data_IF_099451957252
#
_entry.id   IF_099451957252
#
_cell.length_a   1.000
_cell.length_b   1.000
_cell.length_c   1.000
_cell.angle_alpha   90.00
_cell.angle_beta   90.00
_cell.angle_gamma   90.00
#
_symmetry.space_group_name_H-M   'P 1'
#
loop_
_entity.id
_entity.type
_entity.pdbx_description
1 polymer ?
#
# COMPACT_ATOMS: atom_id res chain seq x y z
N UNK A 1 -60.40 44.74 -40.91
CA UNK A 1 -59.42 43.64 -40.47
C UNK A 1 -59.06 43.59 -39.12
N UNK A 2 -59.49 42.47 -38.39
CA UNK A 2 -59.02 42.56 -36.91
C UNK A 2 -57.74 41.71 -37.34
N UNK A 3 -56.38 42.16 -36.14
CA UNK A 3 -54.96 41.42 -35.90
C UNK A 3 -55.12 39.87 -34.79
N UNK A 4 -55.12 38.93 -35.24
CA UNK A 4 -55.45 37.74 -34.22
C UNK A 4 -54.11 38.08 -33.40
N UNK A 5 -54.09 37.99 -31.93
CA UNK A 5 -53.10 37.71 -31.41
C UNK A 5 -52.89 36.17 -31.00
N UNK A 6 -51.61 35.59 -31.08
CA UNK A 6 -51.48 34.02 -30.31
C UNK A 6 -50.56 34.75 -29.24
N UNK A 7 -51.51 34.05 -27.91
CA UNK A 7 -51.29 33.68 -26.78
C UNK A 7 -49.67 32.17 -26.39
N UNK A 8 -49.00 32.73 -26.70
CA UNK A 8 -48.01 31.07 -26.21
C UNK A 8 -48.15 31.08 -24.21
N UNK A 9 -48.77 29.94 -24.32
CA UNK A 9 -48.72 29.37 -22.78
C UNK A 9 -47.64 28.50 -22.77
N UNK A 10 -46.65 29.27 -21.80
CA UNK A 10 -45.25 28.26 -21.57
C UNK A 10 -45.78 27.44 -20.36
N UNK A 11 -45.47 26.17 -20.48
CA UNK A 11 -45.48 24.85 -19.21
C UNK A 11 -45.11 25.30 -18.11
N UNK A 12 -45.21 25.20 -17.02
CA UNK A 12 -44.79 25.19 -15.21
C UNK A 12 -44.05 24.11 -15.21
N UNK A 13 -42.56 24.42 -15.03
CA UNK A 13 -41.74 23.51 -14.49
C UNK A 13 -42.28 22.47 -13.29
N UNK A 14 -41.62 21.18 -12.88
CA UNK A 14 -42.15 20.25 -12.33
C UNK A 14 -41.75 20.52 -11.04
N UNK A 15 -42.70 20.74 -9.81
CA UNK A 15 -42.21 20.90 -8.22
C UNK A 15 -41.14 20.09 -7.92
N UNK A 16 -39.74 20.58 -7.69
CA UNK A 16 -39.07 20.00 -6.91
C UNK A 16 -39.51 19.12 -5.56
N UNK A 17 -39.17 17.71 -5.77
CA UNK A 17 -39.45 17.08 -4.74
C UNK A 17 -38.35 17.47 -4.00
N UNK A 18 -38.58 17.56 -2.60
CA UNK A 18 -37.33 18.12 -1.50
C UNK A 18 -37.45 16.24 -0.58
N UNK A 19 -36.45 15.68 -1.02
CA UNK A 19 -36.08 15.14 -0.35
C UNK A 19 -35.77 15.13 0.65
N UNK A 20 -36.23 14.88 2.08
CA UNK A 20 -36.01 14.63 3.38
C UNK A 20 -34.54 14.15 3.33
N UNK A 21 -32.92 14.87 3.31
CA UNK A 21 -32.31 14.06 3.53
C UNK A 21 -32.31 13.54 5.00
N UNK A 22 -32.37 12.35 5.11
CA UNK A 22 -32.31 11.37 6.72
C UNK A 22 -31.09 12.07 7.25
N UNK A 23 -30.72 12.38 8.08
CA UNK A 23 -29.81 12.49 9.00
C UNK A 23 -29.12 11.36 9.54
N UNK A 24 -28.22 10.84 8.60
CA UNK A 24 -27.37 9.60 9.73
C UNK A 24 -26.68 9.72 10.63
N UNK A 25 -27.04 8.97 11.93
CA UNK A 25 -26.87 8.89 13.28
C UNK A 25 -25.31 9.02 13.15
N UNK A 26 -24.65 10.00 13.97
CA UNK A 26 -23.28 10.32 14.25
C UNK A 26 -23.12 8.79 15.04
N UNK A 27 -21.81 8.20 14.90
CA UNK A 27 -21.67 7.23 15.78
C UNK A 27 -20.79 7.57 17.12
N UNK A 28 -21.45 6.78 18.26
CA UNK A 28 -21.03 6.95 19.45
C UNK A 28 -19.39 7.16 19.77
N UNK A 29 -18.80 7.98 20.55
CA UNK A 29 -17.72 7.79 20.94
C UNK A 29 -17.45 6.55 21.32
N UNK A 30 -15.80 5.89 20.98
CA UNK A 30 -15.70 4.77 21.66
C UNK A 30 -16.28 3.46 21.18
N UNK A 31 -16.87 4.10 20.39
CA UNK A 31 -17.80 2.70 19.33
C UNK A 31 -17.07 2.50 18.18
N UNK A 32 -16.67 0.94 17.93
CA UNK A 32 -16.41 0.20 16.31
C UNK A 32 -17.40 0.43 15.58
N UNK A 33 -17.50 1.51 14.27
CA UNK A 33 -18.56 1.33 13.87
C UNK A 33 -17.97 0.16 12.41
N UNK A 34 -18.63 -0.35 11.86
CA UNK A 34 -18.38 -0.92 10.72
C UNK A 34 -19.38 -0.46 9.34
N UNK A 35 -18.21 -0.09 8.15
CA UNK A 35 -19.10 0.40 7.12
C UNK A 35 -18.63 -0.82 6.10
N UNK A 36 -19.30 -0.90 4.76
CA UNK A 36 -18.93 -1.99 3.82
C UNK A 36 -19.02 -1.23 2.56
N UNK A 37 -17.89 -1.69 1.60
CA UNK A 37 -17.44 -1.32 0.26
C UNK A 37 -18.72 -1.50 -1.02
N UNK A 38 -18.51 -1.30 -1.97
CA UNK A 38 -19.47 -2.17 -3.27
C UNK A 38 -19.66 -3.54 -3.48
N UNK A 39 -18.61 -4.29 -2.67
CA UNK A 39 -18.61 -5.79 -2.66
C UNK A 39 -18.85 -6.35 -1.29
N UNK A 40 -19.03 -5.77 -0.32
CA UNK A 40 -20.02 -5.77 1.14
C UNK A 40 -18.69 -6.59 2.11
N UNK A 41 -17.70 -6.09 1.76
CA UNK A 41 -16.18 -6.43 2.31
C UNK A 41 -16.13 -5.16 3.23
N UNK A 42 -16.15 -6.03 4.86
CA UNK A 42 -16.17 -5.15 5.99
C UNK A 42 -14.71 -3.77 5.89
N UNK A 43 -15.02 -2.64 6.66
CA UNK A 43 -14.47 -1.70 6.97
C UNK A 43 -14.74 -1.25 8.63
N UNK A 44 -13.46 -1.61 9.22
CA UNK A 44 -13.48 -1.28 10.46
C UNK A 44 -12.87 0.31 10.92
N UNK A 45 -13.85 1.09 11.70
CA UNK A 45 -13.61 1.99 12.51
C UNK A 45 -13.80 1.99 13.86
N UNK A 46 -12.46 2.81 14.30
CA UNK A 46 -12.23 3.23 15.92
C UNK A 46 -12.74 4.42 15.90
N UNK A 47 -13.38 5.11 16.39
CA UNK A 47 -13.79 6.23 16.10
C UNK A 47 -13.99 7.17 17.90
N UNK A 48 -12.98 7.53 18.21
CA UNK A 48 -12.24 8.16 19.18
C UNK A 48 -12.70 9.63 19.10
N UNK A 49 -13.10 10.37 18.28
CA UNK A 49 -13.68 11.54 18.38
C UNK A 49 -15.02 12.30 17.82
N UNK A 50 -15.57 12.95 18.25
CA UNK A 50 -17.22 13.31 18.09
C UNK A 50 -17.66 14.22 16.18
N UNK A 51 -16.17 14.14 16.00
CA UNK A 51 -15.96 14.83 14.63
C UNK A 51 -15.59 14.29 13.30
N UNK A 52 -15.78 12.80 13.86
CA UNK A 52 -15.07 11.84 12.37
C UNK A 52 -16.29 11.52 11.31
N UNK A 53 -16.02 11.63 9.93
CA UNK A 53 -16.62 11.76 8.96
C UNK A 53 -16.35 10.56 8.59
N UNK A 54 -16.93 9.21 9.46
CA UNK A 54 -16.74 7.81 9.20
C UNK A 54 -17.38 7.57 7.88
N UNK A 55 -18.34 8.28 7.31
CA UNK A 55 -19.16 7.98 6.10
C UNK A 55 -18.13 8.19 4.82
N UNK A 56 -17.16 9.62 5.02
CA UNK A 56 -16.43 10.12 4.02
C UNK A 56 -15.27 9.35 3.51
N UNK A 57 -14.68 8.90 5.07
CA UNK A 57 -13.59 7.52 5.26
C UNK A 57 -14.36 6.64 4.40
N UNK A 58 -14.96 6.00 4.89
CA UNK A 58 -15.39 4.81 4.26
C UNK A 58 -15.50 4.92 2.51
N UNK A 59 -16.30 5.82 2.47
CA UNK A 59 -16.46 5.72 0.69
C UNK A 59 -15.04 6.36 0.22
N UNK A 60 -13.89 6.93 1.02
CA UNK A 60 -12.70 7.15 0.19
C UNK A 60 -12.40 5.85 -0.32
N UNK A 61 -12.08 5.11 1.07
CA UNK A 61 -11.38 3.65 0.96
C UNK A 61 -12.26 3.40 -0.22
N UNK A 62 -14.04 2.69 -0.24
CA UNK A 62 -14.35 1.34 -0.64
C UNK A 62 -14.21 1.91 -2.27
N UNK A 63 -13.94 3.14 -2.72
CA UNK A 63 -13.59 3.44 -4.14
C UNK A 63 -12.28 3.52 -4.91
N UNK A 64 -11.30 3.06 -3.41
CA UNK A 64 -10.05 2.57 -3.96
C UNK A 64 -9.89 1.54 -4.20
N UNK A 65 -8.59 1.30 -5.04
CA UNK A 65 -8.02 -0.09 -5.67
C UNK A 65 -8.02 -0.78 -4.50
N UNK A 66 -8.50 -1.96 -3.93
CA UNK A 66 -8.45 -2.63 -2.85
C UNK A 66 -8.56 -4.33 -3.06
N UNK A 67 -8.75 -4.93 -3.06
CA UNK A 67 -8.70 -7.15 -2.43
C UNK A 67 -9.46 -6.87 -1.24
N UNK A 68 -9.72 -8.03 -0.80
CA UNK A 68 -10.01 -8.47 0.26
C UNK A 68 -9.48 -7.91 1.77
N UNK A 69 -8.05 -7.59 1.62
CA UNK A 69 -7.39 -7.22 2.56
C UNK A 69 -7.77 -5.82 3.40
N UNK A 70 -8.76 -4.91 2.53
CA UNK A 70 -9.45 -3.84 3.48
C UNK A 70 -10.22 -4.56 4.42
N UNK A 71 -10.59 -5.87 4.53
CA UNK A 71 -11.52 -6.03 5.87
C UNK A 71 -10.64 -6.70 7.03
N UNK A 72 -8.77 -6.50 6.97
CA UNK A 72 -8.25 -6.71 7.90
C UNK A 72 -7.46 -5.28 8.62
N UNK A 73 -7.59 -4.14 7.47
CA UNK A 73 -7.85 -2.85 8.75
C UNK A 73 -8.53 -2.13 9.54
N UNK A 74 -8.24 -1.35 10.76
CA UNK A 74 -9.10 -0.50 11.38
C UNK A 74 -8.48 0.71 11.19
N UNK A 75 -9.21 1.65 10.68
CA UNK A 75 -9.21 3.25 10.59
C UNK A 75 -9.36 3.23 12.07
N UNK A 76 -8.64 3.95 12.92
CA UNK A 76 -8.49 4.55 14.38
C UNK A 76 -8.73 6.23 14.15
N UNK A 77 -9.58 6.73 14.31
CA UNK A 77 -10.25 8.02 13.92
C UNK A 77 -10.02 8.58 15.87
N UNK A 78 -9.39 9.95 15.65
CA UNK A 78 -8.81 10.45 16.69
C UNK A 78 -8.78 11.94 16.71
N UNK A 79 -8.98 12.47 17.84
CA UNK A 79 -8.52 14.23 17.80
C UNK A 79 -7.58 14.94 17.51
N UNK A 80 -7.09 15.65 16.12
CA UNK A 80 -5.86 16.27 15.98
C UNK A 80 -4.62 15.95 17.40
N UNK A 81 -4.61 16.49 18.34
CA UNK A 81 -4.07 16.89 19.31
C UNK A 81 -3.40 15.44 19.79
N UNK A 82 -4.34 13.97 19.70
CA UNK A 82 -4.19 12.91 20.13
C UNK A 82 -2.83 12.00 19.02
N UNK A 83 -2.38 12.31 17.65
CA UNK A 83 -2.05 11.39 16.85
C UNK A 83 -0.33 11.41 16.92
N UNK A 84 0.16 12.72 18.03
CA UNK A 84 1.41 12.25 17.75
C UNK A 84 1.74 11.10 19.24
N UNK A 85 0.65 11.01 20.36
CA UNK A 85 0.83 10.22 21.15
C UNK A 85 0.35 8.77 20.52
N UNK A 86 -0.47 8.58 19.44
CA UNK A 86 -0.67 7.41 18.92
C UNK A 86 0.16 7.32 18.16
N UNK A 87 0.87 8.05 17.33
CA UNK A 87 1.90 7.76 16.76
C UNK A 87 3.28 7.30 17.17
N UNK A 88 3.24 7.80 18.30
CA UNK A 88 4.55 7.65 19.50
C UNK A 88 5.66 8.91 18.19
N UNK A 89 5.52 9.65 17.51
CA UNK A 89 6.10 10.38 16.88
C UNK A 89 5.79 12.00 17.13
N UNK A 90 6.45 12.87 17.45
CA UNK A 90 5.89 14.35 17.33
C UNK A 90 5.66 14.90 16.03
N UNK A 91 6.25 14.86 15.12
CA UNK A 91 6.06 14.89 13.57
C UNK A 91 5.14 14.30 12.69
N UNK A 92 4.40 13.23 13.01
CA UNK A 92 3.51 12.39 12.36
C UNK A 92 2.04 13.09 12.51
N UNK A 93 1.78 13.08 10.98
CA UNK A 93 0.23 13.68 11.10
C UNK A 93 -0.75 12.63 11.15
N UNK A 94 -0.66 11.02 10.67
CA UNK A 94 -0.99 10.20 10.67
C UNK A 94 0.20 9.15 10.63
N UNK A 95 -0.27 7.70 11.15
CA UNK A 95 0.38 6.45 11.27
C UNK A 95 -0.13 5.20 10.79
N UNK A 96 0.64 4.25 9.91
CA UNK A 96 -0.02 2.99 10.09
C UNK A 96 0.88 2.19 10.95
N UNK A 97 0.23 1.45 11.69
CA UNK A 97 0.91 0.24 12.56
C UNK A 97 0.09 -0.97 12.09
N UNK A 98 0.71 -2.02 11.78
CA UNK A 98 0.95 -3.68 11.56
C UNK A 98 1.61 -4.34 12.18
N UNK A 99 1.16 -5.81 12.00
CA UNK A 99 1.91 -7.38 12.01
C UNK A 99 0.77 -8.16 11.95
N UNK A 100 1.04 -9.15 11.11
CA UNK A 100 0.48 -10.28 10.87
C UNK A 100 -0.94 -10.32 9.74
N UNK A 101 -0.69 -9.65 8.67
CA UNK A 101 -2.00 -9.37 7.77
C UNK A 101 -3.10 -8.48 8.19
N UNK A 102 -3.02 -7.96 10.03
CA UNK A 102 -4.19 -6.63 10.40
C UNK A 102 -3.18 -5.54 10.92
N UNK A 103 -3.63 -4.49 10.42
CA UNK A 103 -3.82 -3.16 10.60
C UNK A 103 -4.32 -1.98 11.32
N UNK A 104 -3.84 -1.42 11.72
CA UNK A 104 -4.10 0.41 12.26
C UNK A 104 -3.79 1.34 12.09
N UNK A 105 -4.79 1.58 10.91
CA UNK A 105 -4.88 3.50 10.71
C UNK A 105 -5.26 4.45 11.42
N UNK A 106 -3.74 5.22 11.97
CA UNK A 106 -4.72 6.32 12.71
C UNK A 106 -4.61 7.70 12.07
N UNK A 107 -5.54 8.61 11.85
CA UNK A 107 -5.51 9.51 11.25
C UNK A 107 -6.55 10.39 12.20
N UNK A 108 -6.65 11.64 12.24
CA UNK A 108 -7.17 12.99 12.69
C UNK A 108 -8.94 13.10 11.94
N UNK A 109 -9.19 13.26 12.94
CA UNK A 109 -10.84 13.35 12.66
C UNK A 109 -10.97 14.68 12.52
N UNK A 110 -10.62 14.81 11.01
CA UNK A 110 -11.24 15.75 9.75
C UNK A 110 -11.98 15.64 8.90
N UNK A 111 -12.24 16.52 8.03
CA UNK A 111 -13.10 16.07 6.79
C UNK A 111 -12.31 15.96 5.70
N UNK A 112 -12.87 14.57 4.96
CA UNK A 112 -12.07 13.84 4.38
C UNK A 112 -11.28 13.77 3.27
N UNK A 113 -11.18 15.10 2.33
CA UNK A 113 -10.61 16.21 1.51
C UNK A 113 -9.55 16.58 1.89
N UNK A 114 -9.31 16.94 3.35
CA UNK A 114 -8.11 17.29 4.27
C UNK A 114 -7.16 16.25 4.51
N UNK A 115 -7.66 14.82 4.28
CA UNK A 115 -6.92 13.84 5.34
C UNK A 115 -6.77 12.86 3.60
N UNK A 116 -7.00 13.12 2.92
CA UNK A 116 -7.57 12.18 1.42
C UNK A 116 -5.82 11.51 1.26
N UNK A 117 -5.08 12.71 1.16
CA UNK A 117 -4.17 11.67 0.40
C UNK A 117 -3.51 10.89 1.31
N UNK A 118 -3.07 11.55 2.34
CA UNK A 118 -2.47 10.89 3.82
C UNK A 118 -3.44 9.68 4.38
N UNK A 119 -4.90 9.56 4.75
CA UNK A 119 -5.57 8.07 4.77
C UNK A 119 -5.15 7.41 3.57
N UNK A 120 -5.38 7.82 2.16
CA UNK A 120 -4.79 6.87 1.22
C UNK A 120 -3.22 6.30 1.40
N UNK A 121 -2.06 7.04 2.01
CA UNK A 121 -0.63 6.74 2.13
C UNK A 121 -0.81 6.13 3.36
N UNK A 122 -1.53 6.21 4.22
CA UNK A 122 -1.38 4.96 5.09
C UNK A 122 -1.97 3.55 4.96
N UNK A 123 -2.85 3.84 4.39
CA UNK A 123 -3.64 2.69 3.89
C UNK A 123 -2.60 1.86 2.76
N UNK A 124 -1.93 3.02 1.64
CA UNK A 124 -0.92 2.56 0.83
C UNK A 124 0.30 1.32 1.79
N UNK A 125 0.42 1.29 2.81
CA UNK A 125 1.29 0.68 3.77
C UNK A 125 0.66 -0.37 4.19
N UNK A 126 -0.63 -0.53 4.24
CA UNK A 126 -1.92 -1.66 4.77
C UNK A 126 -1.66 -2.85 3.67
N UNK A 127 -1.72 -2.19 2.15
CA UNK A 127 -1.88 -2.73 0.88
C UNK A 127 -0.04 -3.34 0.62
N UNK A 128 1.03 -2.54 1.33
CA UNK A 128 2.58 -3.60 0.85
C UNK A 128 2.30 -4.22 2.22
N UNK A 129 2.03 -4.37 3.26
CA UNK A 129 2.16 -4.78 4.28
C UNK A 129 1.25 -7.10 4.01
N UNK A 130 0.21 -6.83 2.82
CA UNK A 130 -0.79 -7.35 2.84
C UNK A 130 -1.04 -8.50 1.95
N UNK A 131 -0.37 -7.49 0.31
CA UNK A 131 -0.57 -8.01 -0.70
C UNK A 131 1.00 -7.87 -0.76
N UNK A 132 1.12 -9.18 -2.55
CA UNK A 132 2.16 -9.13 -3.14
C UNK A 132 2.21 -8.47 -4.28
N UNK A 133 3.61 -8.01 -4.66
CA UNK A 133 3.65 -6.94 -5.56
C UNK A 133 4.41 -6.56 -6.17
N UNK A 134 4.48 -8.51 -7.05
CA UNK A 134 6.00 -8.26 -7.89
C UNK A 134 6.04 -7.62 -9.19
N UNK A 135 4.98 -7.31 -9.88
CA UNK A 135 5.07 -6.77 -11.00
C UNK A 135 5.60 -5.32 -10.73
N UNK A 136 4.76 -4.56 -9.28
CA UNK A 136 5.02 -3.17 -8.95
C UNK A 136 6.85 -2.98 -8.97
N UNK A 137 6.76 -4.15 -8.19
CA UNK A 137 8.57 -3.93 -7.86
C UNK A 137 9.36 -4.36 -9.09
N UNK A 138 9.17 -5.09 -9.88
CA UNK A 138 9.37 -5.03 -11.27
C UNK A 138 9.69 -3.53 -12.11
N UNK A 139 8.28 -2.72 -12.17
CA UNK A 139 8.05 -1.81 -13.03
C UNK A 139 8.73 -0.46 -12.61
N UNK A 140 8.52 -0.84 -10.95
CA UNK A 140 9.68 0.69 -10.72
C UNK A 140 11.14 0.09 -10.22
N UNK A 141 11.45 -1.10 -10.55
CA UNK A 141 12.88 -1.41 -10.24
C UNK A 141 13.62 -1.42 -8.92
N UNK A 142 12.67 -1.60 -8.22
CA UNK A 142 12.83 -1.51 -6.34
C UNK A 142 13.80 -1.95 -5.92
N UNK A 143 14.12 -3.68 -6.10
CA UNK A 143 15.50 -4.51 -6.28
C UNK A 143 16.82 -3.75 -6.93
N UNK A 144 16.58 -3.18 -7.97
CA UNK A 144 17.83 -2.52 -8.46
C UNK A 144 18.21 -1.53 -7.16
N UNK A 145 17.58 -0.37 -7.27
CA UNK A 145 17.28 0.62 -6.18
C UNK A 145 18.03 0.11 -4.97
N UNK A 146 17.52 -1.17 -4.61
CA UNK A 146 17.67 -1.71 -3.14
C UNK A 146 19.42 -1.99 -3.37
N UNK A 147 19.58 -2.92 -4.04
CA UNK A 147 20.99 -2.80 -4.23
C UNK A 147 22.14 -1.70 -4.18
N UNK A 148 21.77 -1.01 -5.37
CA UNK A 148 22.57 0.17 -5.67
C UNK A 148 22.50 1.49 -4.43
N UNK A 149 22.30 0.76 -3.60
CA UNK A 149 21.81 1.68 -2.00
C UNK A 149 21.00 2.99 -2.28
N UNK A 150 19.55 3.01 -3.43
CA UNK A 150 19.03 4.02 -3.70
C UNK A 150 18.27 4.23 -2.48
N UNK A 151 17.26 2.96 -2.18
CA UNK A 151 16.51 3.04 -1.14
C UNK A 151 16.69 1.66 -0.23
N UNK A 152 16.28 1.63 0.89
CA UNK A 152 16.10 0.57 1.67
C UNK A 152 14.50 -0.03 2.27
N UNK A 153 14.59 -1.09 3.14
CA UNK A 153 13.74 -1.72 3.19
C UNK A 153 13.03 -0.77 4.65
N UNK A 154 13.56 -0.11 5.08
CA UNK A 154 13.69 0.57 6.58
C UNK A 154 13.88 1.99 6.35
N UNK A 155 13.88 3.14 7.59
CA UNK A 155 14.08 3.87 7.08
C UNK A 155 15.51 4.83 7.56
N UNK A 156 16.19 3.87 7.50
CA UNK A 156 17.90 4.04 7.76
C UNK A 156 18.39 4.67 6.42
N UNK A 157 18.11 5.31 5.53
CA UNK A 157 18.26 6.14 4.32
C UNK A 157 16.90 7.15 4.69
N UNK A 158 16.22 7.61 5.94
CA UNK A 158 14.98 8.84 5.67
C UNK A 158 13.96 7.87 4.96
N UNK A 159 12.88 8.67 5.50
CA UNK A 159 11.22 9.17 5.08
C UNK A 159 11.52 8.43 3.51
N UNK A 160 11.75 9.67 2.50
CA UNK A 160 11.61 9.16 0.86
C UNK A 160 12.49 8.45 0.42
N UNK A 161 13.04 7.59 1.14
CA UNK A 161 13.84 6.27 0.56
C UNK A 161 13.48 5.10 1.26
N UNK A 162 12.94 4.93 1.94
CA UNK A 162 12.24 3.64 2.23
C UNK A 162 10.96 3.26 1.13
N UNK A 163 11.22 1.74 0.77
CA UNK A 163 10.31 0.94 -0.17
C UNK A 163 9.16 1.16 0.37
N UNK A 164 8.48 1.19 1.92
CA UNK A 164 7.14 1.30 2.09
C UNK A 164 6.50 2.87 1.76
N UNK A 165 7.89 3.59 2.31
CA UNK A 165 7.42 5.51 1.78
C UNK A 165 7.34 5.26 0.18
N UNK A 166 8.12 4.75 -0.82
CA UNK A 166 7.63 4.99 -1.67
C UNK A 166 6.64 3.96 -2.50
N UNK A 167 6.36 2.85 -2.13
CA UNK A 167 5.19 1.77 -2.14
C UNK A 167 3.55 3.34 -2.19
N UNK A 168 3.46 3.65 -0.84
CA UNK A 168 2.89 4.24 -0.22
C UNK A 168 2.22 5.28 -1.15
N UNK A 169 3.27 6.13 -1.85
CA UNK A 169 2.96 7.58 -2.48
C UNK A 169 2.68 7.16 -3.73
N UNK A 170 3.14 5.72 -3.83
CA UNK A 170 2.90 5.35 -5.81
C UNK A 170 1.51 5.15 -5.18
N UNK A 171 0.66 4.70 -4.54
CA UNK A 171 -0.54 3.96 -4.02
C UNK A 171 -1.42 5.61 -3.77
N UNK A 172 -1.00 6.51 -3.65
CA UNK A 172 -1.37 7.66 -3.87
C UNK A 172 -1.58 8.18 -5.23
N UNK A 173 -0.64 8.04 -5.53
CA UNK A 173 -0.67 8.51 -7.31
C UNK A 173 -1.68 7.64 -8.19
N UNK A 174 -1.45 6.66 -7.67
CA UNK A 174 -2.78 5.62 -8.25
C UNK A 174 -4.32 6.49 -8.11
N UNK A 175 -4.48 7.50 -7.18
CA UNK A 175 -6.01 7.72 -7.10
C UNK A 175 -5.80 9.35 -6.88
N UNK A 176 -4.99 9.97 -7.18
CA UNK A 176 -4.41 11.20 -6.82
C UNK A 176 -3.58 11.92 -7.84
N UNK A 177 -3.92 12.43 -8.96
CA UNK A 177 -2.82 13.01 -9.98
C UNK A 177 -2.40 14.32 -9.40
N UNK A 178 -1.35 14.59 -9.71
CA UNK A 178 -0.33 15.40 -9.11
C UNK A 178 0.22 15.45 -8.12
N UNK A 179 -0.59 14.43 -6.75
CA UNK A 179 -0.28 14.47 -5.27
C UNK A 179 1.15 13.64 -4.97
N UNK A 180 2.42 14.14 -4.98
CA UNK A 180 3.98 13.22 -4.76
C UNK A 180 4.51 13.96 -4.25
N UNK A 181 5.06 12.90 -3.05
CA UNK A 181 6.04 13.81 -1.89
C UNK A 181 7.55 13.25 -1.86
N UNK A 182 8.12 12.46 -2.68
CA UNK A 182 9.18 11.75 -3.19
C UNK A 182 9.78 12.72 -4.28
N UNK A 183 11.31 13.56 -3.81
CA UNK A 183 11.45 14.22 -4.86
C UNK A 183 12.61 13.53 -5.96
N UNK A 184 12.99 12.89 -5.09
CA UNK A 184 14.66 12.35 -5.52
C UNK A 184 13.96 11.20 -7.06
N UNK A 185 12.71 10.63 -6.68
CA UNK A 185 12.27 9.54 -7.56
C UNK A 185 11.22 10.39 -8.23
N UNK A 186 11.22 9.87 -9.82
CA UNK A 186 10.40 10.24 -11.10
C UNK A 186 9.23 9.97 -10.50
N UNK A 187 7.77 10.78 -10.79
CA UNK A 187 6.69 9.90 -9.90
C UNK A 187 5.89 8.82 -11.23
N UNK A 188 5.67 8.02 -10.84
CA UNK A 188 5.01 6.67 -11.40
C UNK A 188 4.69 7.25 -12.59
N UNK A 189 5.11 6.21 -13.83
CA UNK A 189 4.27 6.84 -15.04
C UNK A 189 3.06 5.30 -14.78
N UNK A 190 2.28 5.31 -15.99
CA UNK A 190 0.81 4.87 -15.86
C UNK A 190 0.79 3.26 -15.98
N UNK A 191 2.87 2.85 -16.53
CA UNK A 191 2.79 1.46 -16.39
C UNK A 191 3.00 1.17 -15.16
N UNK A 192 3.58 1.90 -14.47
CA UNK A 192 3.88 1.45 -13.46
C UNK A 192 2.78 1.26 -12.63
N UNK A 193 1.32 2.64 -12.58
CA UNK A 193 0.02 2.34 -11.90
C UNK A 193 -0.67 1.37 -11.77
N UNK A 194 -0.11 0.69 -13.39
CA UNK A 194 -1.01 -0.24 -14.06
C UNK A 194 -0.38 -1.79 -13.33
N UNK A 195 0.80 -1.72 -13.24
CA UNK A 195 1.59 -2.96 -12.72
C UNK A 195 1.08 -3.02 -11.17
N UNK A 196 0.79 -1.79 -10.14
CA UNK A 196 0.11 -1.37 -8.75
C UNK A 196 -0.96 -2.42 -9.17
N UNK A 197 -1.87 -1.76 -9.50
CA UNK A 197 -3.12 -1.73 -9.75
C UNK A 197 -3.66 -3.27 -9.72
N UNK A 198 -2.82 -3.68 -10.89
CA UNK A 198 -2.92 -5.64 -11.27
C UNK A 198 -2.23 -6.73 -9.87
N UNK A 199 -1.75 -6.03 -9.47
CA UNK A 199 -0.99 -6.73 -8.43
C UNK A 199 -1.88 -6.56 -6.80
N UNK A 200 -2.48 -5.63 -6.69
CA UNK A 200 -3.76 -5.41 -6.04
C UNK A 200 -4.92 -6.17 -6.00
N UNK A 201 -5.42 -6.03 -7.52
CA UNK A 201 -6.72 -6.77 -7.76
C UNK A 201 -6.50 -8.13 -7.97
N UNK A 202 -5.16 -8.52 -8.16
CA UNK A 202 -5.42 -10.33 -8.60
C UNK A 202 -5.25 -10.57 -10.23
N UNK A 203 -6.03 -9.40 -10.95
CA UNK A 203 -6.11 -9.57 -12.10
C UNK A 203 -5.27 -10.13 -13.26
N UNK A 204 -5.37 -10.94 -14.03
CA UNK A 204 -3.74 -11.17 -14.57
C UNK A 204 -5.35 -10.73 -16.29
N UNK A 205 -5.12 -9.61 -16.77
CA UNK A 205 -5.83 -9.05 -18.14
C UNK A 205 -4.62 -9.24 -18.83
N UNK A 206 -4.83 -9.99 -20.01
CA UNK A 206 -3.76 -9.95 -21.31
C UNK A 206 -2.73 -8.50 -21.14
N UNK A 207 -1.70 -8.81 -21.80
CA UNK A 207 -0.49 -7.81 -21.64
C UNK A 207 -1.17 -7.14 -23.09
N UNK A 208 -1.26 -6.02 -22.72
CA UNK A 208 -1.28 -5.12 -23.90
C UNK A 208 0.47 -4.62 -24.63
N UNK A 209 0.43 -4.92 -25.65
CA UNK A 209 2.11 -5.01 -26.37
C UNK A 209 2.43 -3.25 -26.06
N UNK A 210 3.55 -4.30 -25.40
CA UNK A 210 4.46 -2.87 -24.51
C UNK A 210 4.52 -2.09 -25.51
N UNK A 211 3.95 -0.86 -25.01
CA UNK A 211 4.53 0.48 -25.30
C UNK A 211 5.60 0.97 -25.53
N UNK A 212 6.42 1.25 -26.00
CA UNK A 212 8.09 1.47 -26.24
C UNK A 212 8.39 2.58 -25.92
N UNK A 213 8.76 2.77 -24.12
CA UNK A 213 9.30 3.79 -23.80
C UNK A 213 10.47 4.06 -24.56
N UNK A 214 10.63 5.52 -24.95
CA UNK A 214 12.06 6.09 -25.51
C UNK A 214 12.83 6.31 -24.26
N UNK A 215 13.48 5.70 -23.74
CA UNK A 215 14.70 5.63 -23.16
C UNK A 215 15.54 4.51 -22.48
N UNK A 216 16.28 3.63 -23.59
CA UNK A 216 16.40 2.26 -22.85
C UNK A 216 18.22 3.39 -22.74
N UNK A 217 18.54 3.57 -21.84
CA UNK A 217 19.80 3.80 -21.72
C UNK A 217 20.61 2.78 -21.71
N UNK A 218 21.55 2.20 -22.77
CA UNK A 218 22.20 0.74 -22.92
C UNK A 218 23.61 0.48 -22.23
N UNK A 219 23.67 1.25 -21.13
CA UNK A 219 24.80 1.31 -20.18
C UNK A 219 24.43 0.80 -19.30
N UNK A 220 23.98 0.01 -18.48
CA UNK A 220 23.52 -1.08 -17.39
C UNK A 220 23.61 -1.98 -17.88
N UNK A 221 24.66 -2.88 -17.47
CA UNK A 221 25.08 -4.59 -17.82
C UNK A 221 23.22 -4.87 -17.14
N UNK A 222 22.52 -6.44 -17.85
CA UNK A 222 21.83 -6.97 -17.16
C UNK A 222 22.78 -8.29 -16.20
N UNK A 223 23.15 -7.32 -15.31
CA UNK A 223 24.18 -8.01 -14.07
C UNK A 223 22.93 -9.02 -12.78
N UNK A 224 22.79 -9.99 -13.16
CA UNK A 224 22.04 -11.23 -12.54
C UNK A 224 23.69 -11.16 -11.15
N UNK A 225 23.14 -10.20 -10.06
CA UNK A 225 23.73 -10.81 -8.52
C UNK A 225 22.62 -10.73 -7.96
N UNK A 226 22.40 -11.40 -7.18
CA UNK A 226 21.29 -11.38 -6.36
C UNK A 226 22.16 -11.45 -4.86
N UNK A 227 22.36 -10.75 -4.27
CA UNK A 227 22.74 -10.66 -3.05
C UNK A 227 22.01 -9.80 -1.73
N UNK A 228 21.13 -10.75 -1.34
CA UNK A 228 20.33 -10.32 0.23
C UNK A 228 21.20 -10.45 1.15
N UNK A 229 21.67 -9.25 1.34
CA UNK A 229 22.57 -9.33 2.93
C UNK A 229 21.54 -8.59 3.85
N UNK A 230 20.99 -9.87 4.84
CA UNK A 230 20.84 -9.15 6.21
C UNK A 230 21.69 -10.21 7.38
N UNK A 231 22.45 -9.89 7.79
CA UNK A 231 23.74 -10.71 8.73
C UNK A 231 22.60 -11.08 9.94
N UNK A 232 22.29 -12.38 10.27
CA UNK A 232 21.41 -12.46 11.58
C UNK A 232 22.55 -14.21 11.46
N UNK A 233 23.83 -13.77 12.47
CA UNK A 233 24.27 -15.25 13.39
C UNK A 233 23.59 -15.38 14.58
N UNK A 234 23.26 -16.73 14.98
CA UNK A 234 22.58 -16.44 16.30
C UNK A 234 21.95 -17.79 16.43
N UNK A 235 22.26 -18.40 17.83
CA UNK A 235 21.93 -20.13 18.38
C UNK A 235 20.71 -20.40 17.95
N UNK A 236 20.08 -21.61 17.28
CA UNK A 236 18.50 -22.01 16.97
C UNK A 236 18.42 -22.65 18.00
N UNK A 237 17.45 -22.91 18.91
CA UNK A 237 16.87 -24.10 20.08
C UNK A 237 16.25 -24.84 19.30
N UNK A 238 16.19 -26.18 19.93
CA UNK A 238 15.81 -27.16 19.78
C UNK A 238 13.99 -27.43 19.21
N UNK A 239 13.92 -27.53 18.07
CA UNK A 239 12.46 -27.00 17.83
C UNK A 239 11.69 -25.47 16.92
N UNK A 240 12.87 -24.74 17.07
CA UNK A 240 12.64 -23.31 16.51
C UNK A 240 12.60 -23.02 15.15
N UNK A 241 11.63 -22.85 14.56
CA UNK A 241 11.34 -22.30 13.34
C UNK A 241 12.29 -20.86 12.85
N UNK A 242 12.85 -21.20 11.93
CA UNK A 242 13.67 -20.18 11.19
C UNK A 242 12.69 -19.42 9.93
N UNK A 243 12.04 -18.10 9.77
CA UNK A 243 11.52 -17.63 8.29
C UNK A 243 12.93 -16.38 7.95
N UNK A 244 13.25 -16.99 6.38
CA UNK A 244 14.25 -16.59 5.58
C UNK A 244 13.60 -15.83 5.19
N UNK A 245 13.13 -14.58 4.71
CA UNK A 245 12.62 -13.85 3.91
C UNK A 245 13.19 -13.82 2.72
N UNK A 246 12.76 -14.15 1.44
CA UNK A 246 13.25 -14.23 -0.19
C UNK A 246 12.25 -13.33 -0.91
N UNK A 247 13.00 -12.52 -1.81
CA UNK A 247 11.82 -11.92 -2.78
C UNK A 247 12.35 -11.80 -4.00
N UNK A 248 11.52 -12.52 -4.80
CA UNK A 248 12.25 -12.60 -6.37
C UNK A 248 11.59 -11.18 -7.02
N UNK A 249 12.74 -10.82 -7.96
CA UNK A 249 11.85 -10.67 -8.78
C UNK A 249 11.88 -11.06 -10.27
N UNK A 250 10.02 -10.74 -10.61
CA UNK A 250 9.16 -11.43 -11.40
C UNK A 250 8.66 -12.58 -11.33
N UNK A 251 7.87 -13.42 -12.34
CA UNK A 251 7.10 -14.77 -12.27
C UNK A 251 7.69 -15.55 -12.89
N UNK A 252 7.49 -16.90 -12.08
CA UNK A 252 8.29 -17.66 -12.54
C UNK A 252 9.89 -18.04 -12.17
N UNK A 253 9.92 -17.62 -10.47
CA UNK A 253 11.51 -17.12 -10.31
C UNK A 253 11.33 -18.71 -8.99
N UNK A 254 12.38 -19.50 -9.17
CA UNK A 254 12.58 -20.40 -8.00
C UNK A 254 13.35 -20.35 -6.79
N UNK A 255 13.48 -20.37 -6.33
CA UNK A 255 14.24 -20.34 -4.64
C UNK A 255 14.64 -21.85 -4.47
N UNK A 256 15.66 -22.09 -3.86
CA UNK A 256 16.37 -23.36 -4.13
C UNK A 256 17.10 -22.83 -2.66
N UNK A 257 16.19 -23.23 -1.21
CA UNK A 257 17.00 -23.87 -0.17
C UNK A 257 17.96 -24.92 0.13
N UNK A 258 19.13 -24.80 0.40
CA UNK A 258 19.90 -26.09 0.75
C UNK A 258 20.68 -25.48 2.44
N UNK A 259 20.28 -26.64 3.30
CA UNK A 259 20.13 -26.85 4.75
C UNK A 259 21.75 -27.86 4.94
N UNK A 260 22.73 -26.82 5.35
CA UNK A 260 23.60 -28.21 5.55
C UNK A 260 23.99 -27.79 7.33
N UNK A 261 23.70 -28.59 7.88
CA UNK A 261 24.33 -28.67 9.01
C UNK A 261 25.52 -29.08 9.37
N UNK A 262 26.49 -28.05 10.46
CA UNK A 262 27.96 -28.83 11.12
C UNK A 262 27.80 -28.37 12.27
N UNK A 263 28.11 -30.13 12.48
CA UNK A 263 28.36 -30.14 13.88
C UNK A 263 29.79 -30.46 14.22
N UNK A 264 30.57 -29.69 14.27
CA UNK A 264 31.56 -29.19 15.09
C UNK A 264 31.86 -28.63 16.49
N UNK A 265 31.90 -29.66 17.12
CA UNK A 265 32.31 -29.03 18.82
C UNK A 265 30.85 -28.75 20.17
N UNK A 266 29.90 -29.57 19.00
CA UNK A 266 28.44 -29.86 20.45
C UNK A 266 27.65 -28.39 20.06
N UNK A 267 27.81 -27.25 18.89
CA UNK A 267 26.97 -26.75 18.62
C UNK A 267 26.84 -26.73 17.27
N UNK A 268 25.11 -27.16 16.59
CA UNK A 268 25.15 -27.05 15.46
C UNK A 268 24.64 -25.91 15.28
N UNK A 269 25.63 -25.45 14.09
CA UNK A 269 25.93 -24.62 12.65
C UNK A 269 25.21 -24.62 11.92
N UNK A 270 24.08 -24.00 10.61
CA UNK A 270 23.53 -24.12 9.82
C UNK A 270 23.62 -23.19 8.94
N UNK A 271 24.57 -24.05 7.59
CA UNK A 271 24.60 -23.42 6.44
C UNK A 271 23.36 -23.65 5.49
N UNK A 272 22.61 -22.65 5.54
CA UNK A 272 21.57 -22.06 4.37
C UNK A 272 22.57 -21.39 3.23
N UNK A 273 22.07 -22.19 1.65
CA UNK A 273 22.41 -21.55 0.61
C UNK A 273 21.14 -21.31 0.23
N UNK A 274 21.10 -20.20 -0.57
CA UNK A 274 19.56 -19.82 -1.09
C UNK A 274 19.88 -19.35 -2.62
N UNK A 275 19.88 -19.98 -3.66
CA UNK A 275 20.11 -20.17 -5.07
C UNK A 275 18.45 -19.73 -5.78
N UNK A 276 18.60 -18.59 -6.65
CA UNK A 276 17.66 -18.21 -7.37
C UNK A 276 17.62 -18.51 -8.97
N UNK A 277 17.13 -19.68 -9.53
CA UNK A 277 17.11 -19.78 -10.91
C UNK A 277 18.37 -20.92 -11.42
N UNK A 278 19.15 -21.36 -10.59
CA UNK A 278 20.38 -22.14 -10.31
C UNK A 278 21.43 -21.62 -10.91
N UNK A 279 21.63 -19.96 -10.58
CA UNK A 279 22.37 -18.90 -10.10
C UNK A 279 23.47 -19.13 -9.08
N UNK A 280 24.38 -18.54 -8.68
CA UNK A 280 25.22 -19.11 -7.71
C UNK A 280 24.77 -18.78 -6.39
N UNK A 281 24.57 -19.73 -5.50
CA UNK A 281 24.14 -19.59 -3.95
C UNK A 281 24.65 -18.70 -3.33
N UNK A 282 24.14 -17.91 -2.35
CA UNK A 282 24.07 -17.39 -1.45
C UNK A 282 24.40 -17.90 -0.22
N UNK A 283 25.66 -18.74 0.45
CA UNK A 283 25.67 -18.84 1.91
C UNK A 283 25.56 -18.16 3.16
N UNK A 284 24.80 -18.78 3.95
CA UNK A 284 24.41 -17.94 5.17
C UNK A 284 24.57 -18.99 6.09
N UNK A 285 25.52 -18.57 7.22
CA UNK A 285 25.74 -19.40 8.71
C UNK A 285 24.66 -18.89 9.74
N UNK A 286 24.11 -20.03 11.11
CA UNK A 286 23.35 -19.68 11.39
C UNK A 286 23.75 -20.27 12.54
#
# INVERSE_FOLDING_TARGET
MPLLAWSHETPRPPALRRHRLRRRPLPALGATTTARDAQARAIAFDVRAKSADVAGYADLLGRSVHGDEIGTVTVRVVPRSRIRTHCRDARAVACYSGSLGRGIITIPARPVREVRATLLHEYGHHVEATVRTPRWWSARRMSAKLRTGKVAMDYSRGWSRSVGEVFAEDYVALHMRGVYSIRWLRQPSESILRALKRDITGRSEGLPPAASDPATDPSVPVGGDVLSRTLRSGTVGMGRVIGIPVMLDGPDRHVTAVVRPDSAGGRVAVDVEVACDGMTPSTYSV
#
